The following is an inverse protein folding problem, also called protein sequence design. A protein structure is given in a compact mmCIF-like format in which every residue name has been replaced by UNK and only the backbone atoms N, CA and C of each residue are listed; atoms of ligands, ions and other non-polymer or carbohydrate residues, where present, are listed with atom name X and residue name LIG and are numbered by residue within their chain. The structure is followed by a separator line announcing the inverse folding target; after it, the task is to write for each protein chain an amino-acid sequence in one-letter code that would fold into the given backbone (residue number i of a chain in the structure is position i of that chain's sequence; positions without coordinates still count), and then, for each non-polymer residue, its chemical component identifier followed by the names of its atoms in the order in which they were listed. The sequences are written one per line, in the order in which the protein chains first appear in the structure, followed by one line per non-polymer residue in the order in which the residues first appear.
data_IF_157989728208
#
_entry.id   IF_157989728208
#
_cell.length_a   1.000
_cell.length_b   1.000
_cell.length_c   1.000
_cell.angle_alpha   90.00
_cell.angle_beta   90.00
_cell.angle_gamma   90.00
#
_symmetry.space_group_name_H-M   'P 1'
#
loop_
_entity.id
_entity.type
_entity.pdbx_description
1 polymer ?
#
# COMPACT_ATOMS: atom_id res chain seq x y z
N UNK A 1 28.96 0.88 -12.97
CA UNK A 1 27.33 1.12 -12.98
C UNK A 1 26.41 0.01 -12.27
N UNK A 2 27.12 -1.31 -11.92
CA UNK A 2 26.33 -2.31 -10.80
C UNK A 2 26.47 -1.75 -9.17
N UNK A 3 27.35 -1.35 -8.86
CA UNK A 3 27.50 -0.62 -7.33
C UNK A 3 26.67 0.42 -7.40
N UNK A 4 26.85 1.49 -8.18
CA UNK A 4 25.74 2.72 -8.11
C UNK A 4 24.60 2.70 -7.96
N UNK A 5 23.74 1.05 -8.87
CA UNK A 5 22.04 1.02 -9.11
C UNK A 5 21.50 0.57 -7.71
N UNK A 6 22.63 -0.48 -7.22
CA UNK A 6 22.45 -1.46 -5.55
C UNK A 6 22.44 0.07 -4.38
N UNK A 7 22.92 0.64 -4.66
CA UNK A 7 23.48 2.08 -3.88
C UNK A 7 21.70 2.68 -4.03
N UNK A 8 21.05 3.25 -5.25
CA UNK A 8 19.94 4.08 -5.68
C UNK A 8 18.69 3.15 -5.06
N UNK A 9 18.76 1.35 -5.10
CA UNK A 9 18.31 0.54 -4.86
C UNK A 9 17.98 0.40 -3.35
N UNK A 10 18.89 0.23 -2.71
CA UNK A 10 19.38 0.71 -1.28
C UNK A 10 18.46 2.11 -0.37
N UNK A 11 18.48 3.03 -1.03
CA UNK A 11 18.53 4.41 -0.83
C UNK A 11 17.06 4.75 -1.26
N UNK A 12 16.32 4.04 -1.96
CA UNK A 12 14.95 3.72 -2.45
C UNK A 12 14.16 2.72 -1.46
N UNK A 13 14.38 1.67 -0.57
CA UNK A 13 14.05 0.83 -0.26
C UNK A 13 13.67 -0.17 -1.16
N UNK A 14 14.06 -0.11 -2.38
CA UNK A 14 13.88 -1.36 -3.40
C UNK A 14 12.61 -0.61 -4.31
N UNK A 15 12.06 0.40 -4.22
CA UNK A 15 11.21 1.58 -4.72
C UNK A 15 11.99 1.82 -6.05
N UNK A 16 11.90 1.30 -7.39
CA UNK A 16 12.44 1.85 -8.46
C UNK A 16 11.58 2.13 -9.81
N UNK A 17 10.05 2.03 -9.54
CA UNK A 17 9.02 2.99 -10.13
C UNK A 17 7.16 3.13 -9.29
N UNK A 18 7.42 4.53 -10.01
CA UNK A 18 5.86 4.75 -8.76
C UNK A 18 4.70 3.99 -9.38
N UNK A 19 4.45 2.91 -10.23
CA UNK A 19 3.66 2.50 -11.22
C UNK A 19 3.69 0.99 -10.92
N UNK A 20 4.85 0.79 -9.76
CA UNK A 20 4.44 -0.63 -9.44
C UNK A 20 3.68 -0.92 -7.94
N UNK A 21 3.45 -2.11 -7.82
CA UNK A 21 2.78 -2.82 -6.70
C UNK A 21 4.35 -3.28 -5.67
N UNK A 22 4.03 -2.55 -4.51
CA UNK A 22 5.65 -3.05 -3.62
C UNK A 22 4.51 -3.27 -2.31
N UNK A 23 4.77 -4.35 -1.76
CA UNK A 23 4.47 -4.87 -0.83
C UNK A 23 5.95 -5.46 0.31
N UNK A 24 6.15 -5.08 1.92
CA UNK A 24 6.96 -4.92 3.00
C UNK A 24 6.35 -5.56 3.45
N UNK A 25 7.16 -6.78 4.10
CA UNK A 25 6.78 -7.84 5.16
C UNK A 25 7.46 -7.45 6.27
N UNK A 26 7.63 -7.18 7.74
CA UNK A 26 8.33 -6.72 8.43
C UNK A 26 7.36 -8.35 9.44
N UNK A 27 8.54 -9.28 9.95
CA UNK A 27 8.11 -9.91 10.99
C UNK A 27 9.22 -9.93 12.28
N UNK A 28 8.90 -9.84 13.12
CA UNK A 28 9.43 -9.24 14.63
C UNK A 28 8.63 -10.28 15.43
N UNK A 29 9.30 -10.16 16.99
CA UNK A 29 9.27 -11.28 17.57
C UNK A 29 7.52 -10.93 18.32
N UNK A 30 6.98 -10.12 17.97
CA UNK A 30 5.52 -10.12 18.68
C UNK A 30 4.83 -9.14 17.63
N UNK A 31 5.10 -8.79 16.55
CA UNK A 31 4.37 -8.41 15.32
C UNK A 31 4.42 -8.85 14.08
N UNK A 32 3.87 -9.19 13.45
CA UNK A 32 3.96 -8.85 11.68
C UNK A 32 3.26 -8.10 11.08
N UNK A 33 3.66 -7.06 10.45
CA UNK A 33 3.39 -5.93 9.79
C UNK A 33 3.70 -6.26 8.07
N UNK A 34 2.29 -6.00 7.28
CA UNK A 34 2.60 -5.82 6.00
C UNK A 34 2.11 -4.05 5.42
N UNK A 35 3.11 -3.59 4.87
CA UNK A 35 2.78 -2.43 4.10
C UNK A 35 3.13 -2.34 2.88
N UNK A 36 1.90 -2.10 1.80
CA UNK A 36 1.30 -1.88 0.21
C UNK A 36 1.32 -0.63 0.16
N UNK A 37 2.45 -0.20 -0.79
CA UNK A 37 2.70 0.57 -1.85
C UNK A 37 1.86 0.59 -3.01
N UNK A 38 0.79 1.21 -3.37
CA UNK A 38 -0.27 0.58 -4.56
C UNK A 38 -0.38 2.02 -5.45
N UNK A 39 -0.13 1.78 -6.68
CA UNK A 39 -0.76 3.43 -7.72
C UNK A 39 -2.23 3.08 -7.69
N UNK A 40 -2.44 4.31 -7.25
CA UNK A 40 -4.01 4.37 -6.89
C UNK A 40 -4.77 3.92 -8.35
N UNK A 41 -4.66 4.03 -9.84
CA UNK A 41 -4.98 3.45 -10.74
C UNK A 41 -5.16 1.92 -11.18
N UNK A 42 -4.38 1.17 -10.34
CA UNK A 42 -4.21 -0.40 -9.97
C UNK A 42 -5.07 -0.80 -9.04
N UNK A 43 -5.18 0.59 -7.83
CA UNK A 43 -5.72 0.11 -6.77
C UNK A 43 -7.51 -0.15 -7.22
N UNK A 44 -7.77 1.17 -7.82
CA UNK A 44 -8.85 1.41 -8.82
C UNK A 44 -9.54 0.01 -9.65
N UNK A 45 -9.16 -1.05 -9.65
CA UNK A 45 -9.44 -2.37 -10.24
C UNK A 45 -9.94 -3.08 -9.28
N UNK A 46 -9.30 -2.95 -8.00
CA UNK A 46 -9.88 -3.50 -7.05
C UNK A 46 -11.23 -2.94 -6.31
N UNK A 47 -11.11 -1.84 -5.68
CA UNK A 47 -12.20 -1.14 -5.40
C UNK A 47 -12.85 -0.43 -6.21
N UNK A 48 -13.97 -0.58 -6.09
CA UNK A 48 -14.45 0.41 -7.46
C UNK A 48 -14.55 1.99 -6.75
N UNK A 49 -13.45 2.79 -7.00
CA UNK A 49 -13.66 4.37 -6.65
C UNK A 49 -14.08 4.95 -7.19
N UNK A 50 -14.93 5.74 -7.28
CA UNK A 50 -16.29 6.52 -7.80
C UNK A 50 -15.08 7.83 -7.66
N UNK A 51 -14.61 8.65 -8.40
CA UNK A 51 -13.83 9.74 -8.48
C UNK A 51 -14.22 11.01 -9.43
N UNK A 52 -14.26 11.91 -9.40
CA UNK A 52 -14.80 13.10 -10.41
C UNK A 52 -14.03 13.23 -11.23
N UNK A 53 -12.31 13.41 -10.90
CA UNK A 53 -11.10 13.52 -11.91
C UNK A 53 -10.35 12.33 -12.16
N UNK A 54 -10.22 12.26 -13.60
CA UNK A 54 -9.34 10.87 -13.80
C UNK A 54 -7.93 11.16 -12.94
N UNK A 55 -7.11 12.17 -12.58
CA UNK A 55 -5.84 12.42 -12.68
C UNK A 55 -5.44 12.78 -11.06
N UNK A 56 -6.67 13.27 -9.70
CA UNK A 56 -5.90 13.83 -9.15
C UNK A 56 -7.41 13.52 -8.13
N UNK A 57 -7.19 12.68 -7.09
CA UNK A 57 -8.12 13.14 -5.64
C UNK A 57 -8.22 14.09 -4.47
N UNK A 58 -9.00 14.62 -4.52
CA UNK A 58 -9.12 15.75 -3.82
C UNK A 58 -9.33 15.22 -2.38
N UNK A 59 -9.23 16.19 -0.88
CA UNK A 59 -9.22 15.35 0.62
C UNK A 59 -10.28 15.25 0.71
N UNK A 60 -11.58 15.62 0.40
CA UNK A 60 -12.66 14.68 0.39
C UNK A 60 -13.07 13.66 -0.03
N UNK A 61 -12.36 13.44 -1.27
CA UNK A 61 -12.73 12.14 -1.47
C UNK A 61 -11.57 11.48 -0.93
N UNK A 62 -10.42 12.02 -0.49
CA UNK A 62 -9.39 10.90 0.34
C UNK A 62 -10.11 10.07 1.80
N UNK A 63 -10.39 11.33 2.19
CA UNK A 63 -11.22 10.90 3.29
C UNK A 63 -12.15 10.04 3.49
N UNK A 64 -12.89 9.78 2.04
CA UNK A 64 -14.49 9.23 2.06
C UNK A 64 -13.72 7.87 1.84
N UNK A 65 -12.55 7.74 1.17
CA UNK A 65 -11.15 6.40 0.72
C UNK A 65 -11.70 5.40 1.64
N UNK A 66 -10.71 6.37 2.85
CA UNK A 66 -9.95 5.78 3.80
C UNK A 66 -10.64 4.48 4.37
N UNK A 67 -11.79 4.43 4.80
CA UNK A 67 -12.78 3.42 5.23
C UNK A 67 -12.99 2.09 3.92
N UNK A 68 -13.45 2.26 3.22
CA UNK A 68 -13.34 1.76 1.89
C UNK A 68 -11.86 0.65 1.89
N UNK A 69 -10.92 1.89 1.62
CA UNK A 69 -9.76 0.80 1.68
C UNK A 69 -9.52 -0.20 2.55
N UNK A 70 -9.44 0.23 4.02
CA UNK A 70 -8.85 -0.70 5.00
C UNK A 70 -10.12 -1.69 5.33
N UNK A 71 -11.44 -1.40 4.55
CA UNK A 71 -12.66 -2.73 4.95
C UNK A 71 -12.22 -3.67 4.00
N UNK A 72 -11.39 -3.53 2.91
CA UNK A 72 -10.85 -4.14 1.81
C UNK A 72 -9.64 -4.47 2.11
N UNK A 73 -8.82 -4.32 2.91
CA UNK A 73 -7.29 -5.03 3.24
C UNK A 73 -8.09 -5.56 4.28
N UNK A 74 -9.02 -5.77 4.97
CA UNK A 74 -8.83 -6.35 6.61
C UNK A 74 -10.12 -7.91 6.21
N UNK A 75 -10.61 -7.49 5.00
CA UNK A 75 -11.51 -8.62 4.41
C UNK A 75 -10.62 -9.56 3.74
N UNK A 76 -9.81 -8.81 3.32
CA UNK A 76 -8.73 -9.97 2.11
C UNK A 76 -7.28 -9.97 2.78
N UNK A 77 -6.42 -8.98 3.29
CA UNK A 77 -5.75 -9.76 4.01
C UNK A 77 -5.62 -10.70 4.73
N UNK A 78 -5.30 -12.01 4.57
CA UNK A 78 -5.34 -12.95 5.61
C UNK A 78 -3.73 -13.54 5.64
N UNK A 79 -3.72 -13.88 6.94
CA UNK A 79 -2.28 -14.38 7.32
C UNK A 79 -2.70 -15.69 8.08
N UNK A 80 -1.52 -16.78 7.77
CA UNK A 80 -1.72 -17.79 9.04
C UNK A 80 -0.58 -17.65 9.96
N UNK A 81 -0.91 -17.92 11.07
CA UNK A 81 0.56 -18.35 11.85
C UNK A 81 -0.13 -19.58 12.63
N UNK A 82 1.27 -20.38 12.65
CA UNK A 82 0.97 -21.79 12.73
C UNK A 82 -0.22 -22.34 12.68
N UNK A 83 -0.61 -21.86 11.76
CA UNK A 83 -2.51 -22.53 10.72
C UNK A 83 -3.07 -21.87 11.86
N UNK A 84 -3.47 -20.93 12.53
CA UNK A 84 -4.05 -20.07 13.12
C UNK A 84 -4.20 -18.97 12.25
N UNK A 85 -5.64 -18.39 11.29
CA UNK A 85 -5.82 -17.21 10.84
C UNK A 85 -5.83 -16.00 11.65
N UNK A 86 -5.21 -15.13 11.62
CA UNK A 86 -4.94 -13.78 12.37
C UNK A 86 -5.80 -12.73 11.19
N UNK A 87 -6.93 -12.08 11.82
CA UNK A 87 -7.46 -10.78 10.92
C UNK A 87 -6.41 -9.83 10.69
N UNK A 88 -5.74 -9.30 10.09
CA UNK A 88 -5.09 -7.79 9.71
C UNK A 88 -5.94 -6.84 11.06
N UNK A 89 -5.45 -5.60 11.26
CA UNK A 89 -6.12 -4.90 11.36
C UNK A 89 -5.21 -3.85 10.58
N UNK A 90 -6.21 -2.58 9.92
CA UNK A 90 -5.50 -1.52 8.91
C UNK A 90 -5.07 -0.28 10.16
N UNK A 91 -3.66 0.05 10.75
CA UNK A 91 -3.11 0.89 11.37
C UNK A 91 -3.20 2.10 10.81
N UNK A 92 -2.98 1.96 9.37
CA UNK A 92 -2.27 3.73 8.74
C UNK A 92 -2.78 3.50 7.28
N UNK A 93 -3.26 4.28 6.88
CA UNK A 93 -3.29 4.61 5.55
C UNK A 93 -2.85 6.05 5.36
N UNK A 94 -1.72 6.30 4.03
CA UNK A 94 -1.69 7.21 3.50
C UNK A 94 -1.43 7.38 2.06
N UNK A 95 -2.13 8.48 1.83
CA UNK A 95 -1.92 8.88 0.04
C UNK A 95 -1.30 10.05 -0.05
N UNK A 96 -0.23 9.98 -1.09
CA UNK A 96 0.12 10.66 -1.73
C UNK A 96 0.73 11.29 -2.89
N UNK A 97 0.84 12.50 -2.80
CA UNK A 97 0.97 13.13 -4.82
C UNK A 97 2.28 12.72 -4.80
N UNK A 98 2.71 12.88 -6.33
CA UNK A 98 3.58 12.95 -6.55
C UNK A 98 3.71 14.22 -6.85
N UNK A 99 4.25 14.99 -5.64
CA UNK A 99 5.24 16.17 -5.87
C UNK A 99 6.65 16.03 -6.45
N UNK A 100 6.54 16.09 -7.78
CA UNK A 100 8.08 16.41 -8.56
C UNK A 100 8.47 18.00 -8.78
#
# INVERSE_FOLDING_TARGET
MRKRRKEQFQEGLGISSYSGLYSFLYINRFEVRHEILIPLLTLKQWLPIEHADSELINVEEQESLRPAIASFFEQHGRLLVEDQEIRPRVEKISIFSLDI
#
